data_IF_479020371815
#
_entry.id   IF_479020371815
#
_cell.length_a   1.000
_cell.length_b   1.000
_cell.length_c   1.000
_cell.angle_alpha   90.00
_cell.angle_beta   90.00
_cell.angle_gamma   90.00
#
_symmetry.space_group_name_H-M   'P 1'
#
loop_
_entity.id
_entity.type
_entity.pdbx_description
1 polymer ?
#
# COMPACT_ATOMS: atom_id res chain seq x y z
N UNK A 1 -12.19 -2.38 -3.89
CA UNK A 1 -13.12 -1.77 -5.44
C UNK A 1 -12.68 -0.82 -6.46
N UNK A 2 -11.80 -0.47 -5.87
CA UNK A 2 -11.62 0.80 -6.76
C UNK A 2 -11.97 2.30 -6.16
N UNK A 3 -12.73 2.25 -5.27
CA UNK A 3 -13.60 3.15 -4.63
C UNK A 3 -14.37 4.12 -5.55
N UNK A 4 -13.91 5.18 -5.66
CA UNK A 4 -14.88 5.95 -6.34
C UNK A 4 -15.25 5.72 -7.98
N UNK A 5 -13.44 5.80 -8.30
CA UNK A 5 -13.38 5.26 -10.06
C UNK A 5 -13.58 3.53 -9.64
N UNK A 6 -14.71 3.33 -9.65
CA UNK A 6 -14.98 1.85 -9.48
C UNK A 6 -14.86 1.13 -10.70
N UNK A 7 -13.84 -0.13 -10.14
CA UNK A 7 -13.39 -1.07 -11.12
C UNK A 7 -14.81 -1.79 -11.70
N UNK A 8 -14.92 -2.32 -13.53
CA UNK A 8 -15.62 -3.17 -13.75
C UNK A 8 -15.79 -4.43 -12.95
N UNK A 9 -16.76 -5.22 -13.05
CA UNK A 9 -17.46 -6.41 -12.09
C UNK A 9 -16.31 -7.47 -12.57
N UNK A 10 -16.01 -7.86 -13.74
CA UNK A 10 -15.20 -8.86 -14.49
C UNK A 10 -13.64 -8.50 -13.83
N UNK A 11 -12.91 -9.46 -13.27
CA UNK A 11 -11.95 -9.63 -12.75
C UNK A 11 -11.78 -9.17 -11.03
N UNK A 12 -13.21 -7.92 -10.47
CA UNK A 12 -13.08 -7.60 -9.32
C UNK A 12 -12.81 -9.07 -8.35
N UNK A 13 -12.77 -9.86 -8.01
CA UNK A 13 -13.00 -10.80 -7.00
C UNK A 13 -11.38 -11.18 -6.80
N UNK A 14 -10.54 -11.18 -8.16
CA UNK A 14 -8.85 -10.95 -7.93
C UNK A 14 -8.77 -10.26 -6.72
N UNK A 15 -9.21 -8.76 -6.71
CA UNK A 15 -8.68 -7.74 -6.02
C UNK A 15 -8.74 -8.12 -4.54
N UNK A 16 -8.80 -9.23 -4.35
CA UNK A 16 -8.42 -9.89 -2.81
C UNK A 16 -7.25 -9.92 -2.62
N UNK A 17 -6.39 -10.03 -3.45
CA UNK A 17 -5.33 -10.49 -4.02
C UNK A 17 -3.87 -8.77 -3.83
N UNK A 18 -5.16 -7.95 -3.34
CA UNK A 18 -4.48 -6.57 -3.59
C UNK A 18 -3.64 -6.32 -2.65
N UNK A 19 -3.36 -7.37 -1.30
CA UNK A 19 -2.88 -7.20 -0.14
C UNK A 19 -1.46 -8.14 -0.50
N UNK A 20 -1.39 -8.46 -1.64
CA UNK A 20 -0.54 -9.99 -2.08
C UNK A 20 1.35 -8.81 -1.52
N UNK A 21 1.37 -7.86 -1.85
CA UNK A 21 2.84 -7.63 -1.69
C UNK A 21 2.97 -7.53 0.31
N UNK A 22 1.96 -7.46 0.51
CA UNK A 22 1.80 -7.50 2.23
C UNK A 22 2.28 -9.13 2.53
N UNK A 23 1.12 -9.93 2.10
CA UNK A 23 1.59 -11.62 1.93
C UNK A 23 2.89 -11.90 2.02
N UNK A 24 3.37 -11.31 0.95
CA UNK A 24 5.11 -11.56 0.87
C UNK A 24 5.85 -10.99 1.65
N UNK A 25 5.70 -10.25 2.34
CA UNK A 25 6.53 -9.56 3.63
C UNK A 25 6.14 -10.49 4.41
N UNK A 26 4.73 -10.85 5.27
CA UNK A 26 4.66 -11.47 6.17
C UNK A 26 5.48 -13.21 6.25
N UNK A 27 5.22 -13.69 5.15
CA UNK A 27 6.31 -15.02 4.24
C UNK A 27 7.94 -14.52 4.54
N UNK A 28 8.16 -13.94 4.38
CA UNK A 28 10.11 -13.00 4.46
C UNK A 28 9.83 -13.07 6.05
N UNK A 29 9.38 -12.41 6.50
CA UNK A 29 9.22 -12.13 8.28
C UNK A 29 9.02 -13.42 8.63
N UNK A 30 8.44 -14.16 8.28
CA UNK A 30 8.14 -15.98 8.88
C UNK A 30 9.74 -16.42 8.43
N UNK A 31 10.60 -16.56 7.20
CA UNK A 31 11.39 -17.40 7.31
C UNK A 31 12.49 -16.27 7.90
N UNK A 32 12.85 -14.92 8.01
CA UNK A 32 13.95 -14.52 8.86
C UNK A 32 13.66 -15.05 10.79
N UNK A 33 12.64 -15.65 10.90
CA UNK A 33 11.99 -15.72 12.42
C UNK A 33 12.59 -17.02 12.39
N UNK A 34 12.91 -18.14 11.33
CA UNK A 34 13.30 -19.69 11.68
C UNK A 34 14.56 -19.31 11.13
N UNK A 35 15.03 -18.45 10.29
CA UNK A 35 16.57 -18.82 9.95
C UNK A 35 17.96 -18.02 10.96
N UNK A 36 17.19 -16.77 11.17
CA UNK A 36 17.74 -15.69 12.65
C UNK A 36 19.07 -16.02 11.90
N UNK A 37 19.57 -14.81 10.71
CA UNK A 37 20.41 -13.97 10.32
C UNK A 37 20.69 -13.05 11.11
N UNK A 38 21.69 -12.45 11.27
CA UNK A 38 22.28 -11.53 12.00
C UNK A 38 22.60 -10.51 11.19
N UNK A 39 20.69 -9.86 11.22
CA UNK A 39 20.85 -8.71 10.76
C UNK A 39 19.46 -8.12 10.89
N UNK A 40 19.25 -6.74 11.16
CA UNK A 40 17.79 -6.06 12.02
C UNK A 40 17.12 -5.86 10.86
N UNK A 41 15.77 -6.62 11.20
CA UNK A 41 14.75 -6.23 9.85
C UNK A 41 13.22 -5.70 10.77
N UNK A 42 12.86 -4.61 9.91
CA UNK A 42 11.47 -4.50 10.30
C UNK A 42 10.54 -4.09 9.33
N UNK A 43 9.53 -4.72 9.42
CA UNK A 43 8.42 -4.76 8.47
C UNK A 43 7.22 -4.11 8.93
N UNK A 44 6.84 -2.80 7.79
CA UNK A 44 5.68 -2.05 8.50
C UNK A 44 4.81 -2.36 7.15
N UNK A 45 3.35 -2.36 7.68
CA UNK A 45 2.02 -3.03 6.42
C UNK A 45 1.59 -1.65 6.27
N UNK A 46 0.92 -1.05 5.54
CA UNK A 46 -0.13 -0.56 5.49
C UNK A 46 -1.36 -1.01 5.03
N UNK A 47 -2.56 -1.33 6.03
CA UNK A 47 -3.44 -2.37 5.15
C UNK A 47 -4.80 -1.09 5.33
N UNK A 48 -5.96 -1.32 4.64
CA UNK A 48 -6.84 -0.81 4.64
C UNK A 48 -7.88 -1.67 3.07
N UNK A 49 -9.10 -1.44 3.25
CA UNK A 49 -9.92 -1.54 2.47
C UNK A 49 -10.06 -0.58 1.15
N UNK A 50 -10.49 -0.27 -0.22
CA UNK A 50 -10.66 0.47 -0.56
C UNK A 50 -12.29 0.57 -1.50
N UNK A 51 -12.91 1.09 -0.91
CA UNK A 51 -14.81 1.20 -1.04
C UNK A 51 -15.56 2.11 -1.16
N UNK A 52 -16.04 2.25 -2.09
CA UNK A 52 -17.08 3.26 -2.43
C UNK A 52 -18.24 3.57 -1.06
N UNK A 53 -18.08 4.73 -0.67
CA UNK A 53 -19.35 4.94 0.25
C UNK A 53 -19.64 6.45 0.44
N UNK A 54 -20.50 6.67 0.96
CA UNK A 54 -20.67 8.37 1.16
C UNK A 54 -19.49 9.29 1.85
N UNK A 55 -18.40 8.50 2.57
CA UNK A 55 -17.40 9.45 2.81
C UNK A 55 -15.83 9.00 2.75
N UNK A 56 -16.20 7.99 1.02
CA UNK A 56 -15.47 7.90 0.41
C UNK A 56 -14.01 8.98 -0.26
N UNK A 57 -12.97 8.53 -0.41
CA UNK A 57 -12.21 9.88 -1.55
C UNK A 57 -12.89 9.53 -3.02
N UNK A 58 -12.90 11.47 -3.20
CA UNK A 58 -13.35 11.52 -4.53
C UNK A 58 -12.73 11.86 -5.60
N UNK A 59 -12.26 11.48 -6.81
CA UNK A 59 -11.45 12.11 -8.08
C UNK A 59 -11.53 13.31 -7.80
N UNK A 60 -10.41 14.42 -7.70
CA UNK A 60 -10.17 15.74 -7.57
C UNK A 60 -9.59 16.08 -5.60
N UNK A 61 -10.13 14.81 -4.85
CA UNK A 61 -9.76 15.75 -3.55
C UNK A 61 -8.61 15.75 -3.54
N UNK A 62 -7.75 16.96 -2.85
CA UNK A 62 -6.49 17.21 -2.32
C UNK A 62 -6.26 16.56 -0.78
N UNK A 63 -5.16 15.87 -0.83
CA UNK A 63 -5.18 14.97 0.63
C UNK A 63 -3.73 15.54 1.19
N UNK A 64 -3.20 15.44 2.00
CA UNK A 64 -1.72 16.11 2.72
C UNK A 64 -1.33 14.87 3.08
N UNK A 65 -0.13 14.56 3.13
CA UNK A 65 0.74 13.26 3.30
C UNK A 65 0.91 13.53 4.42
N UNK A 66 1.96 12.05 5.32
CA UNK A 66 2.88 12.19 6.33
C UNK A 66 3.78 13.32 6.29
N UNK A 67 5.02 12.89 4.64
CA UNK A 67 5.34 13.59 4.44
C UNK A 67 5.60 14.96 4.42
N UNK A 68 4.01 15.78 4.94
CA UNK A 68 3.78 17.19 4.43
C UNK A 68 3.59 17.74 3.01
N UNK A 69 3.71 16.89 1.72
CA UNK A 69 3.48 16.86 0.52
C UNK A 69 1.82 16.64 0.78
N UNK A 70 1.33 17.14 -0.31
CA UNK A 70 -0.21 17.42 -1.05
C UNK A 70 -0.39 16.72 -2.37
N UNK A 71 -1.26 15.97 -2.63
CA UNK A 71 -1.47 14.63 -3.35
C UNK A 71 -3.16 15.17 -3.90
N UNK A 72 -3.15 15.46 -5.36
CA UNK A 72 -4.39 15.22 -5.83
C UNK A 72 -4.95 13.81 -6.27
N UNK A 73 -6.06 13.15 -5.60
CA UNK A 73 -6.69 11.82 -6.42
C UNK A 73 -7.55 12.44 -7.85
N UNK A 74 -6.65 12.42 -8.70
CA UNK A 74 -7.17 12.00 -9.81
C UNK A 74 -8.25 10.88 -10.27
N UNK A 75 -7.61 9.92 -9.52
CA UNK A 75 -8.05 8.56 -9.53
C UNK A 75 -8.29 7.80 -7.94
N UNK A 76 -9.50 6.99 -7.94
CA UNK A 76 -9.57 6.68 -6.45
C UNK A 76 -9.13 4.88 -6.73
N UNK A 77 -8.77 4.52 -7.38
CA UNK A 77 -8.02 3.12 -8.39
C UNK A 77 -6.84 3.27 -8.17
N UNK A 78 -5.93 4.59 -7.99
CA UNK A 78 -4.74 4.38 -7.92
C UNK A 78 -3.93 4.89 -6.11
N UNK A 79 -5.27 3.60 -5.51
CA UNK A 79 -4.82 3.77 -4.09
C UNK A 79 -3.40 3.58 -3.30
N UNK A 80 -3.35 2.52 -3.76
CA UNK A 80 -1.73 1.89 -3.32
C UNK A 80 -0.98 2.54 -3.22
N UNK A 81 -0.64 3.49 -4.29
CA UNK A 81 0.62 4.39 -3.77
C UNK A 81 0.51 5.54 -2.32
N UNK A 82 -0.88 5.98 -2.97
CA UNK A 82 -1.13 6.88 -1.47
C UNK A 82 -1.17 6.40 -0.27
N UNK A 83 -1.46 5.19 0.38
CA UNK A 83 -0.97 4.61 1.32
C UNK A 83 0.76 4.05 1.38
N UNK A 84 1.39 3.79 0.50
CA UNK A 84 3.18 3.15 0.17
C UNK A 84 3.49 4.59 0.69
N UNK A 85 2.74 5.99 0.08
CA UNK A 85 4.13 7.14 0.87
C UNK A 85 4.02 7.34 2.26
N UNK A 86 3.15 7.41 2.44
CA UNK A 86 2.92 7.53 4.24
C UNK A 86 3.79 6.55 4.86
N UNK A 87 3.64 5.16 4.00
CA UNK A 87 4.35 3.83 4.88
C UNK A 87 5.59 4.56 4.80
N UNK A 88 6.50 5.00 3.48
CA UNK A 88 7.77 5.05 3.12
C UNK A 88 8.24 6.29 4.01
N UNK A 89 7.33 7.35 3.87
CA UNK A 89 7.92 8.08 5.01
C UNK A 89 7.89 7.99 6.39
N UNK A 90 7.01 7.00 6.67
CA UNK A 90 6.66 6.32 8.35
C UNK A 90 8.47 5.31 8.47
N UNK A 91 8.62 4.50 7.81
CA UNK A 91 10.13 3.64 7.91
C UNK A 91 11.19 4.56 7.91
N UNK A 92 11.16 5.78 7.93
CA UNK A 92 12.91 6.41 7.95
C UNK A 92 12.67 6.84 9.68
N UNK A 93 12.02 6.46 10.22
CA UNK A 93 11.94 7.01 11.48
C UNK A 93 13.09 5.89 12.04
N UNK A 94 12.82 4.88 11.46
CA UNK A 94 13.68 3.71 12.04
C UNK A 94 15.41 3.69 11.46
N UNK A 95 15.82 4.41 10.88
CA UNK A 95 17.11 4.90 10.46
C UNK A 95 17.70 3.65 9.15
N UNK A 96 16.53 3.58 8.14
CA UNK A 96 17.54 1.92 7.57
C UNK A 96 18.19 2.12 6.48
N UNK A 97 19.08 0.92 6.82
CA UNK A 97 20.03 1.08 5.50
C UNK A 97 19.85 0.84 4.12
N UNK A 98 18.58 0.37 4.19
CA UNK A 98 17.73 0.06 2.95
C UNK A 98 16.13 -0.07 2.98
N UNK A 99 15.69 0.14 2.06
CA UNK A 99 14.34 0.36 2.01
C UNK A 99 13.47 -0.76 0.82
N UNK A 100 12.78 -1.19 1.21
CA UNK A 100 12.43 -2.30 -0.08
C UNK A 100 10.59 -2.77 0.33
N UNK A 101 9.95 -1.92 -1.02
CA UNK A 101 8.67 -1.83 -0.81
C UNK A 101 8.05 -2.96 -1.58
N UNK A 102 6.71 -3.78 -1.71
CA UNK A 102 6.14 -5.13 -2.27
C UNK A 102 4.84 -4.68 -2.31
N UNK A 103 4.38 -4.36 -3.52
CA UNK A 103 2.91 -3.93 -3.96
C UNK A 103 2.41 -4.53 -5.27
N UNK A 104 0.85 -5.07 -5.06
CA UNK A 104 0.38 -5.08 -6.55
C UNK A 104 -0.09 -4.17 -7.00
N UNK A 105 0.71 -2.85 -7.31
CA UNK A 105 0.38 -1.66 -7.47
C UNK A 105 0.08 -0.72 -8.96
N UNK A 106 0.18 -1.95 -9.72
CA UNK A 106 -0.51 -1.31 -11.46
C UNK A 106 -0.56 -2.61 -12.45
N UNK A 107 -1.80 -3.02 -13.01
CA UNK A 107 -2.17 -3.63 -14.30
C UNK A 107 -1.12 -3.13 -15.48
N UNK A 108 -0.33 -1.97 -15.59
CA UNK A 108 0.39 -1.69 -16.14
C UNK A 108 1.78 -3.03 -16.85
N UNK A 109 2.35 -3.57 -14.91
CA UNK A 109 3.38 -4.26 -14.63
C UNK A 109 3.32 -5.88 -15.64
#
# INVERSE_FOLDING_TARGET
TGGISLKPGEGMDEMKYDMGGSASVFGTMKVLAETKPKINVVAVIAAAENMPDGGASRPGDIVKTLSGMTVEILNTDAEGRLVLCDALTYVKKFDPAAVVDMATLTGAC
#
